data_IF_163983892298
#
_entry.id   IF_163983892298
#
_cell.length_a   1.000
_cell.length_b   1.000
_cell.length_c   1.000
_cell.angle_alpha   90.00
_cell.angle_beta   90.00
_cell.angle_gamma   90.00
#
_symmetry.space_group_name_H-M   'P 1'
#
loop_
_entity.id
_entity.type
_entity.pdbx_description
1 polymer ?
#
# COMPACT_ATOMS: atom_id res chain seq x y z
N UNK A 1 -9.52 21.00 18.66
CA UNK A 1 -8.78 20.05 17.41
C UNK A 1 -9.58 19.55 16.96
N UNK A 2 -10.25 20.48 15.51
CA UNK A 2 -11.18 19.48 14.74
C UNK A 2 -10.29 18.57 13.07
N UNK A 3 -9.81 17.49 13.66
CA UNK A 3 -9.50 16.22 12.86
C UNK A 3 -10.45 15.98 11.90
N UNK A 4 -10.07 16.01 10.44
CA UNK A 4 -11.15 15.55 9.22
C UNK A 4 -10.75 14.65 9.00
N UNK A 5 -11.39 13.37 8.86
CA UNK A 5 -11.64 12.14 8.61
C UNK A 5 -10.94 12.00 6.90
N UNK A 6 -10.16 11.61 6.78
CA UNK A 6 -9.43 11.33 5.54
C UNK A 6 -9.74 9.31 5.20
N UNK A 7 -9.98 9.51 4.24
CA UNK A 7 -10.68 7.94 3.72
C UNK A 7 -9.50 7.97 2.56
N UNK A 8 -8.39 7.23 2.71
CA UNK A 8 -7.39 6.45 1.59
C UNK A 8 -7.96 5.62 0.68
N UNK A 9 -8.35 5.45 -0.63
CA UNK A 9 -8.28 4.22 -1.29
C UNK A 9 -7.46 3.94 -2.59
N UNK A 10 -6.67 3.11 -2.71
CA UNK A 10 -6.00 2.65 -2.77
C UNK A 10 -5.91 1.72 -4.58
N UNK A 11 -5.05 1.72 -5.63
CA UNK A 11 -4.97 1.16 -6.64
C UNK A 11 -3.34 0.76 -7.22
N UNK A 12 -3.42 -0.15 -7.92
CA UNK A 12 -2.04 -0.70 -8.60
C UNK A 12 -2.39 -0.69 -9.96
N UNK A 13 -1.17 0.10 -10.52
CA UNK A 13 -1.15 0.46 -11.89
C UNK A 13 0.57 -0.05 -12.44
N UNK A 14 0.74 -0.96 -13.44
CA UNK A 14 1.31 -1.65 -14.04
C UNK A 14 2.21 -2.42 -13.15
N UNK A 15 1.85 -3.33 -11.75
CA UNK A 15 3.16 -3.11 -11.08
C UNK A 15 3.52 -4.80 -12.00
N UNK A 16 4.82 -4.48 -12.33
CA UNK A 16 5.84 -5.49 -12.71
C UNK A 16 6.42 -6.40 -11.92
N UNK A 17 5.40 -7.62 -11.91
CA UNK A 17 5.93 -8.71 -11.05
C UNK A 17 7.10 -9.25 -11.53
N UNK A 18 8.69 -9.20 -11.21
CA UNK A 18 9.37 -9.88 -11.37
C UNK A 18 8.89 -11.35 -11.17
N UNK A 19 8.60 -11.91 -11.92
CA UNK A 19 8.17 -13.46 -11.67
C UNK A 19 9.32 -14.07 -12.43
N UNK A 20 9.73 -15.23 -11.60
CA UNK A 20 11.00 -16.02 -12.10
C UNK A 20 10.39 -16.62 -13.48
N UNK A 21 10.87 -16.59 -14.67
CA UNK A 21 10.35 -17.19 -15.44
C UNK A 21 9.99 -18.65 -15.76
N UNK A 22 10.11 -19.38 -14.75
CA UNK A 22 10.12 -21.02 -14.81
C UNK A 22 9.75 -21.95 -13.72
N UNK A 23 8.18 -20.74 -12.81
CA UNK A 23 7.26 -21.26 -12.11
C UNK A 23 6.04 -21.39 -13.54
N UNK A 24 4.98 -22.68 -13.10
CA UNK A 24 4.20 -23.45 -14.16
C UNK A 24 2.94 -22.29 -13.93
N UNK A 25 2.83 -21.37 -12.95
CA UNK A 25 1.42 -20.73 -12.34
C UNK A 25 1.76 -19.86 -12.25
N UNK A 26 0.96 -18.27 -12.48
CA UNK A 26 1.50 -17.17 -12.37
C UNK A 26 0.52 -16.63 -10.96
N UNK A 27 0.49 -17.28 -9.52
CA UNK A 27 -0.02 -17.13 -9.07
C UNK A 27 0.69 -15.79 -7.90
N UNK A 28 0.48 -14.90 -8.50
CA UNK A 28 1.17 -13.47 -8.07
C UNK A 28 0.09 -13.00 -6.62
N UNK A 29 0.30 -12.67 -5.69
CA UNK A 29 -0.99 -12.45 -4.80
C UNK A 29 -0.57 -11.25 -4.14
N UNK A 30 -1.00 -10.07 -4.31
CA UNK A 30 -0.66 -8.71 -4.18
C UNK A 30 -1.20 -8.18 -2.53
N UNK A 31 0.09 -7.97 -1.28
CA UNK A 31 -0.39 -7.37 0.11
C UNK A 31 0.02 -5.90 -0.03
N UNK A 32 -0.56 -4.82 0.03
CA UNK A 32 -0.19 -4.03 0.55
C UNK A 32 -0.35 -3.16 1.98
N UNK A 33 0.53 -3.30 2.90
CA UNK A 33 0.45 -2.98 4.13
C UNK A 33 1.00 -1.28 4.12
N UNK A 34 0.25 -0.57 5.42
CA UNK A 34 0.31 0.67 5.50
C UNK A 34 1.29 0.80 6.46
N UNK A 35 1.53 1.61 6.72
CA UNK A 35 2.47 1.95 7.63
C UNK A 35 2.20 3.38 8.18
N UNK A 36 2.35 3.78 9.74
CA UNK A 36 2.22 5.38 9.81
C UNK A 36 3.09 5.55 10.96
N UNK A 37 3.34 7.10 11.28
CA UNK A 37 4.04 7.43 12.49
C UNK A 37 5.49 7.45 12.02
N UNK A 38 6.49 8.26 13.04
CA UNK A 38 7.80 8.46 13.12
C UNK A 38 9.22 7.10 13.09
N UNK A 39 8.52 5.96 13.64
CA UNK A 39 8.76 4.68 13.97
C UNK A 39 9.03 3.50 12.82
N UNK A 40 7.49 3.73 12.03
CA UNK A 40 7.21 2.82 11.56
C UNK A 40 7.24 1.39 11.46
N UNK A 41 7.21 0.72 13.16
CA UNK A 41 7.71 -0.18 13.86
C UNK A 41 6.02 -1.35 14.31
N UNK A 42 5.14 -0.34 14.22
CA UNK A 42 3.53 -1.42 13.44
C UNK A 42 2.90 -0.88 12.43
N UNK A 43 2.23 -1.91 11.76
CA UNK A 43 1.79 -1.79 10.65
C UNK A 43 -0.03 -0.90 11.19
N UNK A 44 -0.38 0.39 10.63
CA UNK A 44 -1.27 0.67 10.74
C UNK A 44 -2.58 -0.18 9.70
N UNK A 45 -2.26 -1.08 9.17
CA UNK A 45 -3.33 -1.60 8.63
C UNK A 45 -2.99 -2.76 7.21
N UNK A 46 -3.13 -3.64 6.28
CA UNK A 46 -3.21 -4.40 5.75
C UNK A 46 -4.59 -4.52 4.70
N UNK A 47 -4.47 -4.54 3.56
CA UNK A 47 -5.11 -4.66 2.82
C UNK A 47 -5.60 -6.05 2.75
N UNK A 48 -6.50 -6.01 1.88
CA UNK A 48 -6.78 -7.66 1.44
C UNK A 48 -5.51 -8.04 0.37
N UNK A 49 -5.70 -9.53 0.19
CA UNK A 49 -3.90 -9.93 -1.25
C UNK A 49 -5.38 -10.15 -2.11
N UNK A 50 -4.78 -9.53 -3.61
CA UNK A 50 -5.11 -10.09 -4.44
C UNK A 50 -4.34 -10.75 -5.25
N UNK A 51 -4.88 -11.56 -6.29
CA UNK A 51 -4.39 -12.58 -7.10
C UNK A 51 -4.71 -11.72 -8.50
N UNK A 52 -3.70 -12.38 -9.21
CA UNK A 52 -3.50 -12.46 -10.27
C UNK A 52 -4.02 -10.91 -11.26
N UNK A 53 -3.60 -9.92 -10.86
CA UNK A 53 -3.63 -8.70 -11.41
C UNK A 53 -2.00 -7.86 -11.50
N UNK A 54 -1.90 -7.14 -12.71
CA UNK A 54 -1.15 -6.13 -12.49
C UNK A 54 -1.65 -4.81 -12.24
N UNK A 55 -3.37 -4.56 -12.01
CA UNK A 55 -3.43 -3.56 -11.43
C UNK A 55 -4.69 -3.94 -10.27
N UNK A 56 -4.03 -3.91 -8.93
CA UNK A 56 -4.99 -4.58 -8.24
C UNK A 56 -6.10 -3.39 -7.57
N UNK A 57 -6.69 -3.80 -7.40
CA UNK A 57 -8.09 -2.36 -7.24
C UNK A 57 -8.29 -2.67 -5.40
N UNK A 58 -7.59 -1.95 -4.86
CA UNK A 58 -7.82 -2.82 -2.91
C UNK A 58 -8.85 -2.08 -2.30
N UNK A 59 -10.28 -3.09 -2.43
CA UNK A 59 -11.60 -2.68 -1.68
C UNK A 59 -11.71 -1.96 -0.45
N UNK A 60 -10.40 -2.38 0.63
CA UNK A 60 -9.99 -2.02 1.52
C UNK A 60 -9.64 -0.15 1.76
N UNK A 61 -10.27 0.47 2.01
CA UNK A 61 -9.79 2.22 2.32
C UNK A 61 -9.18 2.54 3.54
N UNK A 62 -8.40 2.64 3.61
CA UNK A 62 -7.54 3.51 5.06
C UNK A 62 -8.39 4.40 5.79
N UNK A 63 -8.88 4.72 6.62
CA UNK A 63 -9.52 5.71 7.25
C UNK A 63 -8.33 6.74 8.71
N UNK A 64 -8.05 7.64 8.71
CA UNK A 64 -7.03 8.48 9.08
C UNK A 64 -7.86 9.37 9.51
N UNK A 65 -7.31 10.20 10.77
CA UNK A 65 -7.93 11.62 11.19
C UNK A 65 -6.15 12.44 10.51
N UNK A 66 -6.62 13.26 9.76
CA UNK A 66 -6.21 14.61 9.13
C UNK A 66 -5.98 15.51 9.87
N UNK A 67 -4.90 15.88 10.35
CA UNK A 67 -5.07 17.02 11.45
C UNK A 67 -3.53 17.56 9.84
N UNK A 68 -4.34 19.31 10.31
CA UNK A 68 -3.62 20.31 9.46
C UNK A 68 -2.27 20.94 9.50
N UNK A 69 -2.19 20.73 10.73
CA UNK A 69 -0.83 21.22 11.65
C UNK A 69 0.22 20.07 11.74
N UNK A 70 0.10 18.56 11.17
CA UNK A 70 1.07 17.56 11.86
C UNK A 70 1.13 16.90 10.45
N UNK A 71 2.56 17.04 10.21
CA UNK A 71 3.21 16.12 9.11
C UNK A 71 2.89 14.69 9.35
N UNK A 72 1.84 14.05 9.01
CA UNK A 72 1.59 12.58 8.75
C UNK A 72 2.52 11.82 8.06
N UNK A 73 3.36 11.74 8.10
CA UNK A 73 4.25 10.09 7.17
C UNK A 73 3.10 8.98 7.13
N UNK A 74 3.06 8.36 6.03
CA UNK A 74 2.40 7.20 5.45
C UNK A 74 3.48 6.39 4.74
N UNK A 75 3.95 4.98 5.16
CA UNK A 75 4.33 4.36 3.88
C UNK A 75 3.84 3.47 3.62
N UNK A 76 3.69 3.30 2.34
CA UNK A 76 2.99 1.64 1.79
C UNK A 76 3.91 0.81 1.45
N UNK A 77 4.17 -0.04 1.96
CA UNK A 77 4.86 -1.90 1.28
C UNK A 77 4.12 -2.81 0.68
N UNK A 78 4.52 -2.53 -0.25
CA UNK A 78 3.90 -3.64 -1.31
C UNK A 78 4.51 -5.34 -1.31
N UNK A 79 3.91 -5.96 -1.13
CA UNK A 79 4.58 -7.95 -0.96
C UNK A 79 4.07 -8.57 -2.31
N UNK A 80 4.76 -9.24 -2.63
CA UNK A 80 4.14 -10.79 -3.14
C UNK A 80 3.87 -11.90 -2.30
N UNK A 81 2.90 -11.96 -2.64
CA UNK A 81 2.53 -13.43 -1.57
C UNK A 81 2.08 -14.62 -2.43
N UNK A 82 3.21 -15.40 -2.39
CA UNK A 82 3.50 -16.85 -3.31
C UNK A 82 2.75 -17.91 -2.44
N UNK A 83 2.27 -17.84 -1.18
CA UNK A 83 1.60 -18.87 -0.48
C UNK A 83 0.88 -18.27 -0.01
N UNK A 84 -0.61 -18.94 0.75
CA UNK A 84 -1.50 -18.87 2.07
C UNK A 84 -0.81 -18.38 3.23
N UNK A 85 0.77 -18.51 3.35
CA UNK A 85 1.15 -18.31 4.92
C UNK A 85 0.99 -17.11 4.89
N UNK A 86 0.51 -16.80 6.48
CA UNK A 86 0.38 -15.32 6.96
C UNK A 86 1.50 -14.83 8.24
N UNK A 87 2.89 -15.30 7.28
CA UNK A 87 4.24 -14.76 7.52
C UNK A 87 4.95 -13.73 6.76
N UNK A 88 4.44 -12.27 7.14
CA UNK A 88 5.25 -11.49 6.21
C UNK A 88 6.52 -11.54 5.59
N UNK A 89 7.37 -12.11 6.48
CA UNK A 89 9.00 -12.21 6.62
C UNK A 89 9.48 -13.53 4.97
N UNK A 90 7.98 -14.32 4.96
CA UNK A 90 8.39 -15.42 3.80
C UNK A 90 7.76 -14.63 1.83
N UNK A 91 7.66 -13.70 2.14
CA UNK A 91 6.88 -12.90 1.10
C UNK A 91 7.89 -11.99 0.55
N UNK A 92 7.77 -11.95 -0.52
CA UNK A 92 9.08 -11.31 -1.62
C UNK A 92 8.29 -9.71 -1.47
N UNK A 93 9.50 -8.90 -0.73
CA UNK A 93 9.06 -7.18 -1.09
C UNK A 93 9.16 -6.67 -2.46
N UNK A 94 8.43 -6.38 -3.53
CA UNK A 94 8.20 -5.75 -4.24
C UNK A 94 8.25 -4.50 -4.49
N UNK A 95 8.51 -4.11 -3.56
CA UNK A 95 9.16 -1.96 -3.37
C UNK A 95 8.20 -1.24 -2.37
N UNK A 96 8.14 -0.37 -2.34
CA UNK A 96 7.54 0.50 -1.10
C UNK A 96 8.00 2.18 -1.77
N UNK A 97 6.33 3.06 -1.04
CA UNK A 97 6.65 4.33 -1.55
C UNK A 97 6.18 4.95 -0.40
N UNK A 98 6.57 6.44 -0.29
CA UNK A 98 6.43 7.04 1.19
C UNK A 98 5.48 8.13 0.38
N UNK A 99 4.57 8.83 1.41
CA UNK A 99 3.85 10.36 1.44
C UNK A 99 3.06 10.94 2.28
N UNK A 100 2.76 11.64 2.32
CA UNK A 100 1.95 12.33 3.31
C UNK A 100 1.05 12.27 3.06
N UNK A 101 -0.35 12.24 4.05
CA UNK A 101 -1.64 12.12 4.34
C UNK A 101 -2.03 13.77 3.60
N UNK A 102 -1.34 14.90 4.13
CA UNK A 102 -1.27 16.39 3.21
C UNK A 102 -1.13 15.96 1.72
N UNK A 103 -0.38 15.40 1.57
CA UNK A 103 0.15 15.59 -0.26
C UNK A 103 -1.38 14.51 -0.65
N UNK A 104 -1.46 13.84 -0.51
CA UNK A 104 -3.09 13.29 -0.49
C UNK A 104 -3.83 14.02 -0.80
N UNK A 105 -3.98 14.71 0.21
CA UNK A 105 -5.75 15.74 0.70
C UNK A 105 -5.14 16.94 -0.20
N UNK A 106 -4.07 17.38 -0.54
CA UNK A 106 -3.80 18.55 -1.04
C UNK A 106 -3.31 18.42 -2.91
N UNK A 107 -3.35 17.49 -2.96
CA UNK A 107 -2.98 16.93 -4.67
C UNK A 107 -4.44 17.16 -5.66
N UNK A 108 -3.97 17.61 -6.80
CA UNK A 108 -4.86 17.95 -7.58
C UNK A 108 -6.10 16.89 -7.30
N UNK A 109 -7.52 16.84 -7.67
CA UNK A 109 -8.41 15.76 -7.36
C UNK A 109 -8.10 15.05 -6.81
N UNK A 110 -7.15 15.03 -5.13
CA UNK A 110 -7.14 13.86 -4.85
C UNK A 110 -6.87 12.78 -4.59
N UNK A 111 -5.93 12.85 -5.74
CA UNK A 111 -5.52 11.23 -6.36
C UNK A 111 -4.11 12.17 -6.43
N UNK A 112 -3.17 10.88 -5.58
CA UNK A 112 -1.79 10.93 -5.92
C UNK A 112 -1.16 9.96 -6.70
N UNK A 113 -0.37 10.02 -7.35
CA UNK A 113 0.37 8.65 -8.00
C UNK A 113 1.52 8.59 -7.59
N UNK A 114 2.24 7.36 -7.50
CA UNK A 114 3.68 7.22 -7.21
C UNK A 114 4.17 5.80 -7.32
N UNK A 115 5.30 6.11 -7.71
CA UNK A 115 6.18 4.48 -8.46
C UNK A 115 6.58 4.12 -7.49
N UNK A 116 6.68 2.48 -7.21
CA UNK A 116 7.40 1.71 -6.25
C UNK A 116 8.99 2.10 -6.29
N UNK A 117 9.43 2.27 -5.08
CA UNK A 117 10.90 2.42 -4.79
C UNK A 117 11.57 1.38 -4.60
#
# INVERSE_FOLDING_TARGET
>A
MTATLARVHMMGHQLILRAPYWLPHPWFSLLLCLLSGTLWQLPFGRTEVIDNTLNPDFVRKFVLDFFFEEKQNLRFDVYNVDSRSSNISKHDFLGQTFCTLGEIIGSTGSRLEKTLS
#
